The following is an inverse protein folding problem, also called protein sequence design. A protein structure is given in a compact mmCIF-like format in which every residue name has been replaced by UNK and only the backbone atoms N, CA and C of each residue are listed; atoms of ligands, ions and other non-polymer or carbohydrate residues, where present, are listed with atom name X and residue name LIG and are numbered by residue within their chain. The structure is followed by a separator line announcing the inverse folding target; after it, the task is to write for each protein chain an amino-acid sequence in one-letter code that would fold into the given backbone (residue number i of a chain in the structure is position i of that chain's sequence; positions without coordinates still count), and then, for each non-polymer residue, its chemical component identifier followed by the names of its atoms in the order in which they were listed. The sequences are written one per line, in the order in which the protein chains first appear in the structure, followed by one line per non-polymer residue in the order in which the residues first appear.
data_IF_729750624592
#
_entry.id   IF_729750624592
#
_cell.length_a   1.000
_cell.length_b   1.000
_cell.length_c   1.000
_cell.angle_alpha   90.00
_cell.angle_beta   90.00
_cell.angle_gamma   90.00
#
_symmetry.space_group_name_H-M   'P 1'
#
loop_
_entity.id
_entity.type
_entity.pdbx_description
1 polymer ?
#
# COMPACT_ATOMS: atom_id res chain seq x y z
N UNK A 1 17.98 -17.08 12.72
CA UNK A 1 16.96 -17.43 14.51
C UNK A 1 15.98 -18.31 14.61
N UNK A 2 15.90 -18.89 15.37
CA UNK A 2 14.46 -19.59 15.36
C UNK A 2 13.44 -18.76 15.93
N UNK A 3 11.86 -18.51 15.27
CA UNK A 3 10.87 -18.28 14.93
C UNK A 3 10.04 -18.44 16.70
N UNK A 4 10.02 -16.89 17.09
CA UNK A 4 9.20 -17.53 18.11
C UNK A 4 7.79 -18.07 18.34
N UNK A 5 8.09 -18.96 19.15
CA UNK A 5 6.15 -19.27 19.26
C UNK A 5 4.97 -18.75 19.67
N UNK A 6 5.45 -18.12 20.39
CA UNK A 6 4.21 -17.48 21.89
C UNK A 6 3.37 -18.62 22.04
N UNK A 7 3.56 -19.49 22.21
CA UNK A 7 2.13 -20.89 22.65
C UNK A 7 1.89 -21.07 21.40
N UNK A 8 1.61 -20.55 20.38
CA UNK A 8 1.18 -21.10 19.11
C UNK A 8 2.05 -21.16 17.86
N UNK A 9 2.87 -21.95 17.44
CA UNK A 9 3.80 -21.74 16.33
C UNK A 9 2.89 -21.79 15.21
N UNK A 10 2.10 -22.43 14.42
CA UNK A 10 1.22 -22.14 13.49
C UNK A 10 1.09 -20.81 12.94
N UNK A 11 0.61 -20.27 14.02
CA UNK A 11 0.25 -18.50 14.17
C UNK A 11 1.33 -17.67 14.20
N UNK A 12 2.72 -17.96 14.32
CA UNK A 12 4.02 -17.14 14.66
C UNK A 12 4.21 -17.06 13.02
N UNK A 13 4.46 -18.45 12.71
CA UNK A 13 5.15 -18.47 11.52
C UNK A 13 4.19 -17.44 10.12
N UNK A 14 2.86 -17.79 10.09
CA UNK A 14 1.71 -16.94 9.64
C UNK A 14 2.02 -15.48 10.18
N UNK A 15 2.53 -14.84 10.56
CA UNK A 15 2.54 -13.47 11.01
C UNK A 15 4.03 -13.50 10.32
N UNK A 16 5.27 -14.03 10.43
CA UNK A 16 6.69 -13.53 9.72
C UNK A 16 6.15 -13.75 8.20
N UNK A 17 5.60 -14.65 7.80
CA UNK A 17 5.48 -15.06 6.34
C UNK A 17 4.49 -13.58 5.52
N UNK A 18 3.32 -13.10 6.28
CA UNK A 18 2.40 -11.48 6.48
C UNK A 18 3.65 -10.46 6.22
N UNK A 19 4.23 -10.45 7.05
CA UNK A 19 5.35 -9.64 7.44
C UNK A 19 6.21 -9.31 5.94
N UNK A 20 6.83 -10.80 5.47
CA UNK A 20 7.50 -10.98 4.23
C UNK A 20 6.61 -10.37 2.96
N UNK A 21 5.43 -10.97 3.23
CA UNK A 21 4.68 -9.99 1.77
C UNK A 21 4.39 -8.75 1.34
N UNK A 22 4.37 -7.97 2.80
CA UNK A 22 3.95 -6.73 2.95
C UNK A 22 5.14 -6.03 2.15
N UNK A 23 6.65 -6.52 3.01
CA UNK A 23 7.64 -6.27 2.36
C UNK A 23 7.52 -5.81 0.89
N UNK A 24 7.62 -7.34 0.11
CA UNK A 24 7.86 -7.31 -1.25
C UNK A 24 7.27 -6.74 -1.89
N UNK A 25 5.53 -6.45 -1.28
CA UNK A 25 4.23 -5.72 -1.81
C UNK A 25 4.88 -4.02 -1.70
N UNK A 26 5.60 -3.25 -0.62
CA UNK A 26 5.97 -2.16 -0.55
C UNK A 26 7.54 -1.82 -1.41
N UNK A 27 8.39 -2.97 -1.53
CA UNK A 27 9.36 -2.20 -2.29
C UNK A 27 8.53 -2.29 -3.97
N UNK A 28 7.64 -3.68 -4.21
CA UNK A 28 7.23 -3.13 -6.08
C UNK A 28 6.25 -1.72 -5.68
N UNK A 29 5.67 -1.00 -4.79
CA UNK A 29 5.20 0.18 -5.01
C UNK A 29 6.34 1.24 -5.31
N UNK A 30 7.25 1.26 -4.55
CA UNK A 30 7.90 2.10 -4.30
C UNK A 30 9.16 2.19 -5.67
N UNK A 31 9.33 0.62 -6.54
CA UNK A 31 10.41 0.68 -7.56
C UNK A 31 8.96 1.10 -8.71
N UNK A 32 7.77 0.81 -8.62
CA UNK A 32 7.29 1.88 -9.61
C UNK A 32 6.94 3.09 -9.69
N UNK A 33 6.73 3.77 -8.69
CA UNK A 33 6.86 5.03 -8.10
C UNK A 33 7.81 5.54 -8.83
N UNK A 34 9.25 5.00 -8.57
CA UNK A 34 10.38 5.64 -9.14
C UNK A 34 10.55 6.29 -10.33
N UNK A 35 10.13 5.11 -11.25
CA UNK A 35 9.79 5.74 -12.41
C UNK A 35 8.77 6.90 -13.00
N UNK A 36 7.58 6.89 -11.96
CA UNK A 36 6.50 8.28 -12.42
C UNK A 36 7.75 9.44 -11.94
N UNK A 37 8.64 9.33 -10.60
CA UNK A 37 9.26 10.47 -9.95
C UNK A 37 10.29 10.83 -11.48
N UNK A 38 10.88 9.36 -11.79
CA UNK A 38 11.77 10.42 -13.14
C UNK A 38 11.03 10.49 -14.32
N UNK A 39 9.87 10.66 -14.44
CA UNK A 39 8.65 11.19 -15.50
C UNK A 39 8.35 12.93 -15.46
N UNK A 40 8.28 13.26 -13.77
CA UNK A 40 7.71 14.15 -13.12
C UNK A 40 9.16 15.30 -13.62
N UNK A 41 10.27 14.61 -13.22
CA UNK A 41 11.54 15.46 -13.46
C UNK A 41 11.80 16.04 -14.74
N UNK A 42 11.20 14.87 -15.57
CA UNK A 42 12.13 15.19 -17.51
C UNK A 42 10.14 15.65 -17.65
N UNK A 43 9.37 16.00 -17.40
CA UNK A 43 8.07 16.72 -18.19
C UNK A 43 7.97 18.16 -17.13
N UNK A 44 8.00 18.64 -16.13
CA UNK A 44 8.54 19.77 -15.42
C UNK A 44 6.95 19.57 -14.71
N UNK A 45 6.14 18.89 -14.95
CA UNK A 45 4.66 18.71 -14.35
C UNK A 45 4.64 18.30 -12.81
N UNK A 46 4.09 19.10 -12.37
CA UNK A 46 3.19 18.65 -10.86
C UNK A 46 2.80 17.07 -10.42
N UNK A 47 3.18 16.27 -9.39
CA UNK A 47 2.54 14.69 -9.55
C UNK A 47 1.12 15.30 -8.87
N UNK A 48 0.33 14.05 -9.32
CA UNK A 48 -1.07 13.96 -8.38
C UNK A 48 -0.40 13.84 -6.63
N UNK A 49 -1.24 14.52 -6.43
CA UNK A 49 -1.03 14.40 -4.99
C UNK A 49 -1.16 13.19 -4.57
N UNK A 50 -2.29 12.39 -4.94
CA UNK A 50 -2.47 10.89 -3.86
C UNK A 50 -1.91 10.31 -4.76
N UNK A 51 -0.80 10.10 -5.19
CA UNK A 51 0.74 9.41 -5.39
C UNK A 51 1.55 9.74 -4.95
N UNK A 52 1.85 10.81 -4.25
CA UNK A 52 2.91 11.71 -3.26
C UNK A 52 2.35 11.02 -2.16
N UNK A 53 0.91 11.32 -1.89
CA UNK A 53 0.25 10.39 -0.31
C UNK A 53 0.81 9.07 -0.51
N UNK A 54 0.38 7.98 -1.57
CA UNK A 54 0.98 6.91 -1.12
C UNK A 54 1.93 6.48 -1.01
N UNK A 55 3.05 7.27 -1.71
CA UNK A 55 4.38 6.84 -1.76
C UNK A 55 4.71 7.08 -0.08
N UNK A 56 4.61 8.56 0.33
CA UNK A 56 4.78 8.75 1.56
C UNK A 56 4.60 7.83 2.79
N UNK A 57 3.06 7.57 2.65
CA UNK A 57 2.66 6.42 3.38
C UNK A 57 3.56 4.78 3.69
N UNK A 58 3.50 4.62 2.46
CA UNK A 58 4.33 3.17 1.79
C UNK A 58 6.08 3.40 2.32
N UNK A 59 6.31 4.69 2.35
CA UNK A 59 8.05 4.45 2.85
C UNK A 59 7.61 4.55 4.38
N UNK A 60 7.13 4.88 5.22
CA UNK A 60 6.69 5.12 6.71
C UNK A 60 6.38 3.32 7.12
N UNK A 61 5.19 3.01 6.17
CA UNK A 61 5.18 1.73 6.66
C UNK A 61 6.14 0.60 6.62
N UNK A 62 6.84 1.07 5.27
CA UNK A 62 7.76 -0.27 5.16
C UNK A 62 8.85 -0.11 5.82
N UNK A 63 9.72 0.91 6.60
CA UNK A 63 10.16 1.23 7.59
C UNK A 63 9.73 0.40 9.40
N UNK A 64 8.10 0.86 9.21
CA UNK A 64 8.07 0.30 10.70
C UNK A 64 7.70 -0.99 10.41
N UNK A 65 6.88 -1.82 9.27
CA UNK A 65 7.32 -3.41 8.88
C UNK A 65 9.27 -4.34 9.54
N UNK A 66 9.83 -3.03 9.11
CA UNK A 66 10.88 -3.72 9.05
C UNK A 66 11.80 -3.36 10.73
N UNK A 67 11.27 -2.63 11.13
CA UNK A 67 11.47 -2.14 12.80
C UNK A 67 10.18 -3.25 13.96
N UNK A 68 9.34 -3.51 13.20
CA UNK A 68 8.39 -4.63 13.47
C UNK A 68 8.70 -5.82 13.65
N UNK A 69 9.28 -6.47 13.17
CA UNK A 69 10.00 -7.81 12.67
C UNK A 69 10.97 -7.96 14.13
N UNK A 70 12.01 -6.67 14.01
CA UNK A 70 13.51 -7.14 15.43
C UNK A 70 12.37 -6.83 16.35
N UNK A 71 11.35 -5.89 16.61
CA UNK A 71 10.67 -6.08 18.19
C UNK A 71 9.74 -7.95 18.63
N UNK A 72 9.51 -8.27 17.13
CA UNK A 72 9.08 -9.74 17.39
C UNK A 72 10.29 -10.59 18.14
N UNK A 73 10.87 -10.58 17.78
CA UNK A 73 12.21 -11.39 17.99
C UNK A 73 12.93 -11.10 19.32
N UNK A 74 12.42 -9.65 19.85
CA UNK A 74 12.68 -9.34 20.87
C UNK A 74 12.43 -9.93 22.28
N UNK A 75 11.00 -10.53 22.11
CA UNK A 75 9.73 -11.15 23.19
C UNK A 75 9.05 -10.78 23.91
N UNK A 76 8.85 -9.48 23.53
CA UNK A 76 8.74 -8.02 24.54
C UNK A 76 6.73 -8.24 24.45
N UNK A 77 6.40 -8.78 25.19
CA UNK A 77 4.75 -9.29 25.37
C UNK A 77 3.81 -8.09 25.35
N UNK A 78 4.48 -7.19 25.63
CA UNK A 78 3.56 -5.53 25.55
C UNK A 78 3.85 -5.06 24.11
N UNK A 79 5.22 -5.33 23.60
CA UNK A 79 5.11 -4.85 22.39
C UNK A 79 3.95 -5.75 21.08
N UNK A 80 3.95 -6.67 21.43
CA UNK A 80 2.49 -7.47 20.34
C UNK A 80 1.41 -6.89 20.43
N UNK A 81 0.64 -5.64 21.58
CA UNK A 81 -0.40 -4.94 21.51
C UNK A 81 0.10 -4.12 20.82
N UNK A 82 0.82 -3.46 21.19
CA UNK A 82 1.44 -2.02 20.24
C UNK A 82 1.36 -2.19 18.84
N UNK A 83 2.25 -3.29 18.24
CA UNK A 83 2.24 -3.76 16.80
C UNK A 83 0.81 -3.80 16.54
N UNK A 84 -0.24 -4.53 17.20
CA UNK A 84 -1.37 -4.97 16.74
C UNK A 84 -2.35 -3.27 16.17
N UNK A 85 -1.97 -2.49 17.52
CA UNK A 85 -2.54 -1.18 17.37
C UNK A 85 -1.86 -0.13 16.28
N UNK A 86 -0.24 -0.30 15.96
CA UNK A 86 -0.09 0.26 14.52
C UNK A 86 -0.50 -0.56 13.44
N UNK A 87 -0.37 -1.26 13.03
CA UNK A 87 -0.86 -1.94 12.08
C UNK A 87 -2.38 -1.72 11.69
N UNK A 88 -3.19 -1.44 12.49
CA UNK A 88 -4.02 -1.06 12.56
C UNK A 88 -4.64 0.54 12.05
N UNK A 89 -3.89 1.25 12.62
CA UNK A 89 -3.76 2.07 12.02
C UNK A 89 -2.68 2.69 10.51
N UNK A 90 -2.00 1.70 10.11
CA UNK A 90 -1.58 1.55 8.79
C UNK A 90 -2.52 1.05 7.90
N UNK A 91 -3.61 0.15 8.20
CA UNK A 91 -4.67 -0.80 7.75
C UNK A 91 -5.59 0.67 7.41
N UNK A 92 -6.25 1.74 8.50
CA UNK A 92 -6.70 2.50 7.84
C UNK A 92 -6.06 3.65 6.47
N UNK A 93 -5.05 3.79 6.90
CA UNK A 93 -4.37 4.91 5.92
C UNK A 93 -4.18 3.84 4.33
N UNK A 94 -4.10 2.66 4.50
CA UNK A 94 -4.06 2.36 3.13
C UNK A 94 -5.24 1.95 3.24
N UNK A 95 -6.48 1.83 3.36
CA UNK A 95 -8.08 1.78 3.18
C UNK A 95 -8.06 3.65 2.19
N UNK A 96 -7.88 4.30 3.08
CA UNK A 96 -7.67 6.10 2.31
C UNK A 96 -7.18 5.62 1.29
N UNK A 97 -5.93 5.51 1.11
CA UNK A 97 -5.51 5.49 -0.03
C UNK A 97 -5.76 4.04 -1.06
N UNK A 98 -6.37 3.35 -0.64
CA UNK A 98 -6.98 2.32 -1.90
C UNK A 98 -8.63 3.40 -2.75
N UNK A 99 -8.97 3.90 -1.49
CA UNK A 99 -10.44 4.48 -2.38
C UNK A 99 -9.77 5.80 -3.40
N UNK A 100 -9.33 6.37 -2.07
CA UNK A 100 -8.73 8.05 -3.39
C UNK A 100 -8.48 7.43 -4.43
N UNK A 101 -7.45 6.70 -4.56
CA UNK A 101 -6.79 6.25 -5.81
C UNK A 101 -7.60 4.94 -6.75
N UNK A 102 -8.39 4.95 -5.83
CA UNK A 102 -9.23 3.50 -6.36
C UNK A 102 -10.57 4.56 -7.59
N UNK A 103 -10.89 5.63 -6.94
CA UNK A 103 -12.49 6.09 -7.79
C UNK A 103 -12.04 6.30 -8.58
N UNK A 104 -11.18 7.21 -9.50
CA UNK A 104 -10.64 7.77 -10.97
C UNK A 104 -10.05 6.58 -11.95
N UNK A 105 -9.22 5.34 -11.29
CA UNK A 105 -8.67 4.13 -11.67
C UNK A 105 -9.73 3.00 -12.24
N UNK A 106 -11.21 2.79 -11.37
CA UNK A 106 -11.55 2.14 -11.84
C UNK A 106 -12.35 1.85 -12.90
N UNK A 107 -12.93 3.33 -13.68
CA UNK A 107 -12.73 3.54 -14.46
C UNK A 107 -12.31 3.81 -16.00
N UNK A 108 -10.95 3.15 -16.03
CA UNK A 108 -9.67 3.17 -16.42
C UNK A 108 -9.48 2.22 -17.26
N UNK A 109 -9.72 2.01 -19.03
CA UNK A 109 -9.92 0.74 -19.76
C UNK A 109 -8.00 1.06 -20.38
N UNK A 110 -7.02 0.55 -19.69
CA UNK A 110 -5.38 0.97 -20.17
C UNK A 110 -5.47 -0.15 -21.68
N UNK A 111 -6.44 -0.68 -21.83
CA UNK A 111 -6.57 -1.50 -23.28
C UNK A 111 -6.97 -0.86 -24.73
N UNK A 112 -7.20 1.01 -24.01
CA UNK A 112 -8.07 1.54 -25.11
C UNK A 112 -6.84 2.68 -25.03
N UNK A 113 -6.13 3.09 -24.04
CA UNK A 113 -4.67 3.93 -24.22
C UNK A 113 -3.96 3.91 -25.52
N UNK A 114 -3.97 4.32 -26.75
CA UNK A 114 -3.28 4.27 -27.62
C UNK A 114 -2.02 4.86 -27.80
N UNK A 115 -0.72 4.24 -27.58
CA UNK A 115 0.65 5.09 -27.18
C UNK A 115 0.89 6.19 -27.77
N UNK A 116 0.57 6.92 -28.77
CA UNK A 116 0.44 8.42 -28.53
C UNK A 116 -0.88 8.74 -29.60
N UNK A 117 -1.93 8.97 -28.72
CA UNK A 117 -3.18 10.13 -28.98
C UNK A 117 -4.19 9.71 -30.53
N UNK A 118 -4.74 8.88 -30.28
CA UNK A 118 -6.40 8.73 -31.08
C UNK A 118 -7.10 7.75 -30.45
N UNK A 119 -8.54 8.34 -30.30
CA UNK A 119 -9.58 8.24 -29.87
C UNK A 119 -10.05 6.94 -30.05
N UNK A 120 -11.00 6.03 -28.99
CA UNK A 120 -12.33 5.29 -29.44
C UNK A 120 -12.75 5.36 -27.72
N UNK A 121 -13.96 6.23 -28.29
CA UNK A 121 -15.50 6.19 -27.16
C UNK A 121 -16.00 6.88 -25.89
N UNK A 122 -16.39 7.39 -25.37
CA UNK A 122 -17.59 8.99 -26.19
C UNK A 122 -18.42 8.86 -25.35
N UNK A 123 -17.94 10.20 -24.13
CA UNK A 123 -18.69 10.88 -22.98
C UNK A 123 -17.91 11.40 -22.45
N UNK A 124 -17.30 10.88 -21.33
CA UNK A 124 -16.28 11.11 -20.30
C UNK A 124 -14.57 10.95 -20.96
N UNK A 125 -14.61 10.55 -21.54
CA UNK A 125 -13.23 11.06 -22.82
C UNK A 125 -12.92 12.51 -23.42
N UNK A 126 -14.16 12.89 -23.23
CA UNK A 126 -14.07 14.23 -23.84
C UNK A 126 -13.64 15.37 -22.93
N UNK A 127 -14.55 15.44 -21.75
CA UNK A 127 -14.06 16.42 -20.26
C UNK A 127 -12.60 16.36 -20.77
N UNK A 128 -12.36 14.73 -20.48
CA UNK A 128 -10.55 14.73 -20.23
C UNK A 128 -9.60 15.34 -20.99
N UNK A 129 -10.50 15.21 -22.35
CA UNK A 129 -9.14 16.02 -23.62
C UNK A 129 -8.92 17.28 -23.76
N UNK A 130 -10.11 18.01 -23.35
CA UNK A 130 -10.58 19.71 -23.32
C UNK A 130 -9.42 19.71 -21.97
N UNK A 131 -9.83 19.32 -20.95
CA UNK A 131 -8.64 19.72 -19.51
C UNK A 131 -7.79 19.14 -19.56
N UNK A 132 -6.87 18.51 -20.53
CA UNK A 132 -5.49 17.59 -20.52
C UNK A 132 -5.21 18.67 -21.83
N UNK A 133 -5.68 19.00 -23.11
CA UNK A 133 -4.99 19.87 -24.10
C UNK A 133 -5.16 21.24 -23.49
N UNK A 134 -6.05 21.65 -22.61
CA UNK A 134 -5.98 23.08 -22.43
C UNK A 134 -4.83 23.41 -21.08
N UNK A 135 -4.38 22.51 -20.59
CA UNK A 135 -3.16 22.45 -19.69
C UNK A 135 -1.67 21.71 -19.84
N UNK A 136 -1.72 21.49 -21.25
CA UNK A 136 -0.31 21.13 -21.75
C UNK A 136 0.45 21.40 -21.96
N UNK A 137 1.53 22.31 -21.60
CA UNK A 137 2.10 23.55 -22.01
C UNK A 137 2.57 24.25 -21.10
N UNK A 138 1.41 24.35 -19.91
CA UNK A 138 1.62 25.27 -18.86
C UNK A 138 2.47 24.97 -17.73
N UNK A 139 3.69 25.11 -17.56
CA UNK A 139 4.54 25.08 -16.47
C UNK A 139 3.81 25.54 -15.11
N UNK A 140 3.77 24.09 -14.08
CA UNK A 140 3.33 24.58 -12.89
C UNK A 140 1.29 24.33 -12.93
N UNK A 141 0.83 23.36 -14.01
CA UNK A 141 -0.55 22.95 -13.78
C UNK A 141 -0.53 21.67 -13.25
N UNK A 142 -1.42 21.96 -11.93
CA UNK A 142 -1.97 20.54 -11.25
C UNK A 142 -2.45 19.68 -11.98
N UNK A 143 -2.37 18.33 -12.52
CA UNK A 143 -3.00 17.58 -13.19
C UNK A 143 -3.58 16.64 -12.21
N UNK A 144 -4.67 15.96 -12.45
CA UNK A 144 -5.26 15.39 -11.28
C UNK A 144 -5.01 13.81 -11.52
N UNK A 145 -4.99 13.07 -10.77
CA UNK A 145 -4.35 11.62 -11.02
C UNK A 145 -5.27 10.91 -12.25
N UNK A 146 -6.51 11.26 -12.59
CA UNK A 146 -6.83 10.45 -13.31
C UNK A 146 -6.09 10.91 -15.05
N UNK A 147 -6.17 12.65 -15.30
CA UNK A 147 -5.37 12.95 -16.42
C UNK A 147 -4.48 12.54 -16.61
N UNK A 148 -3.13 12.14 -15.84
CA UNK A 148 -2.05 11.36 -15.40
C UNK A 148 -1.47 10.19 -15.69
N UNK A 149 -2.53 9.47 -15.13
CA UNK A 149 -2.88 8.13 -14.98
C UNK A 149 -3.05 7.92 -16.37
N UNK A 150 -4.42 8.09 -17.07
CA UNK A 150 -4.20 8.48 -18.33
C UNK A 150 -3.21 8.63 -19.66
N UNK A 151 -2.34 9.39 -19.55
CA UNK A 151 -1.21 9.87 -20.23
C UNK A 151 -0.79 9.29 -21.27
N UNK A 152 -0.21 8.14 -20.88
CA UNK A 152 0.48 6.71 -21.22
C UNK A 152 -0.57 5.32 -20.79
N UNK A 153 0.11 4.63 -22.05
CA UNK A 153 -0.67 2.92 -21.69
C UNK A 153 -0.13 2.65 -20.21
N UNK A 154 1.64 2.71 -20.51
CA UNK A 154 2.50 2.42 -19.24
C UNK A 154 2.08 2.94 -18.03
N UNK A 155 1.69 3.71 -18.07
CA UNK A 155 1.15 5.09 -16.61
C UNK A 155 -0.01 4.74 -16.08
N UNK A 156 -1.40 4.14 -17.02
CA UNK A 156 -2.08 3.66 -16.79
C UNK A 156 -2.28 1.98 -15.71
N UNK A 157 -1.07 1.04 -16.49
CA UNK A 157 -0.55 0.00 -15.75
C UNK A 157 -0.57 -0.08 -14.52
N UNK A 158 0.67 0.97 -14.35
CA UNK A 158 1.77 1.04 -13.04
C UNK A 158 0.66 1.73 -12.08
N UNK A 159 -0.03 2.32 -12.55
CA UNK A 159 -1.56 3.09 -11.06
C UNK A 159 -2.26 1.98 -10.84
N UNK A 160 -2.60 1.63 -11.93
CA UNK A 160 -3.56 0.48 -11.41
C UNK A 160 -2.95 -0.71 -10.51
N UNK A 161 -1.39 -1.51 -11.07
CA UNK A 161 -0.58 -2.08 -10.23
C UNK A 161 -0.66 -1.84 -8.77
N UNK A 162 -0.04 -0.35 -9.25
CA UNK A 162 -0.27 0.54 -7.23
C UNK A 162 -1.22 0.41 -6.45
N UNK A 163 -2.63 0.12 -7.19
CA UNK A 163 -3.94 0.50 -6.32
C UNK A 163 -4.44 -1.33 -5.76
N UNK A 164 -3.94 -1.97 -7.33
CA UNK A 164 -4.15 -3.63 -6.57
C UNK A 164 -3.33 -3.75 -5.38
N UNK A 165 -1.75 -3.39 -5.62
CA UNK A 165 -0.49 -3.34 -4.04
C UNK A 165 -1.51 -3.04 -3.20
N UNK A 166 -2.03 -2.20 -3.30
CA UNK A 166 -2.65 -1.26 -1.63
C UNK A 166 -3.74 -1.97 -1.79
N UNK A 167 -5.10 -2.65 -1.74
CA UNK A 167 -5.68 -3.52 -1.70
C UNK A 167 -4.94 -4.80 -1.06
N UNK A 168 -3.78 -5.52 -1.63
CA UNK A 168 -3.29 -6.27 -0.89
C UNK A 168 -2.37 -6.04 0.45
N UNK A 169 -2.26 -4.83 0.55
CA UNK A 169 -1.75 -4.64 1.68
C UNK A 169 -2.98 -4.19 2.63
N UNK A 170 -3.92 -3.76 2.45
CA UNK A 170 -5.27 -4.00 3.29
C UNK A 170 -5.53 -5.25 4.29
N UNK A 171 -5.88 -6.04 3.40
CA UNK A 171 -5.51 -7.47 3.65
C UNK A 171 -4.25 -8.37 4.69
N UNK A 172 -3.83 -8.03 4.28
CA UNK A 172 -2.40 -8.63 4.61
C UNK A 172 -2.11 -7.67 5.86
N UNK A 173 -2.30 -6.19 6.04
CA UNK A 173 -2.24 -5.74 7.35
C UNK A 173 -3.35 -5.93 8.46
N UNK A 174 -4.86 -6.41 7.53
CA UNK A 174 -5.65 -7.05 8.46
C UNK A 174 -5.43 -8.25 8.83
N UNK A 175 -5.00 -9.23 8.11
CA UNK A 175 -4.39 -10.50 9.20
C UNK A 175 -3.16 -9.99 10.17
N UNK A 176 -2.35 -9.19 9.65
CA UNK A 176 -1.77 -8.73 10.61
C UNK A 176 -1.89 -8.33 12.37
N UNK A 177 -3.13 -7.37 12.09
CA UNK A 177 -3.71 -6.91 13.12
C UNK A 177 -4.79 -8.09 14.34
N UNK A 178 -4.89 -9.06 13.55
CA UNK A 178 -5.74 -9.98 13.90
C UNK A 178 -4.66 -11.20 14.96
N UNK A 179 -3.85 -11.26 14.08
CA UNK A 179 -2.85 -12.40 14.78
C UNK A 179 -2.47 -11.67 15.84
N UNK A 180 -1.65 -10.38 15.87
CA UNK A 180 -0.72 -9.93 17.07
C UNK A 180 -1.53 -10.26 18.09
N UNK A 181 -3.03 -9.59 18.57
CA UNK A 181 -3.98 -9.77 19.48
C UNK A 181 -3.73 -11.49 20.14
N UNK A 182 -4.43 -12.21 19.28
CA UNK A 182 -4.58 -13.49 19.55
C UNK A 182 -3.29 -14.37 19.78
N UNK A 183 -2.01 -13.98 19.44
CA UNK A 183 -0.91 -14.32 19.68
C UNK A 183 -0.42 -13.62 21.30
N UNK A 184 -0.85 -12.47 21.42
CA UNK A 184 -0.45 -12.06 22.98
C UNK A 184 -1.40 -12.44 23.79
N UNK A 185 -2.69 -12.65 23.57
CA UNK A 185 -3.32 -13.40 24.58
C UNK A 185 -3.16 -15.20 24.52
N UNK A 186 -2.42 -15.91 23.85
CA UNK A 186 -2.13 -17.36 23.72
C UNK A 186 -1.34 -17.10 24.66
N UNK A 187 -0.16 -16.38 24.45
CA UNK A 187 1.13 -16.14 25.12
C UNK A 187 0.67 -15.94 26.47
N UNK A 188 0.14 -14.93 27.20
CA UNK A 188 -0.80 -14.81 28.29
C UNK A 188 -0.96 -16.04 29.11
N UNK A 189 -2.05 -16.61 27.80
CA UNK A 189 -2.00 -18.08 28.65
C UNK A 189 -1.31 -19.38 28.92
N UNK A 190 0.03 -19.03 28.00
CA UNK A 190 0.73 -20.16 28.19
C UNK A 190 1.43 -19.95 29.42
N UNK A 191 1.79 -18.27 29.80
CA UNK A 191 2.42 -18.10 30.90
C UNK A 191 2.07 -17.93 32.53
N UNK A 192 0.46 -18.28 32.05
CA UNK A 192 -0.09 -18.67 32.81
C UNK A 192 0.36 -19.52 34.06
N UNK A 193 0.12 -19.82 35.15
CA UNK A 193 0.53 -20.68 36.29
C UNK A 193 -0.85 -21.73 36.15
N UNK A 194 -0.42 -23.26 35.84
CA UNK A 194 -1.33 -23.95 35.73
C UNK A 194 -2.28 -24.06 37.50
N UNK A 195 -3.76 -23.65 37.17
CA UNK A 195 -4.79 -23.61 38.38
C UNK A 195 -4.73 -25.01 38.71
N UNK A 196 -3.88 -25.32 39.91
CA UNK A 196 -4.11 -26.82 40.63
C UNK A 196 -3.10 -26.99 40.97
N UNK A 197 -2.73 -27.05 42.44
CA UNK A 197 -2.43 -28.22 43.76
C UNK A 197 -2.62 -27.19 44.70
N UNK A 198 -3.22 -26.84 45.50
CA UNK A 198 -3.29 -26.75 47.27
C UNK A 198 -4.74 -27.61 47.55
#
# INVERSE_FOLDING_TARGET
MPIPSYGAAPLSKTFVLVRAMQVISMIAIVGMTANFVSEIIQSGVEPPKEIVGTLCVTCIAALYVLISVAFFWSEANIGLFVMAGADFALLISFIVVAVTVGKPLSFLNCSLVSDASRAVNAASAYAFTTSVTSNLGVSGANLNLYSWAGATKLNCYVSKAIWGFSIALCILFTTSSILLPTLFYKNKKAAAPAKGEA
#
